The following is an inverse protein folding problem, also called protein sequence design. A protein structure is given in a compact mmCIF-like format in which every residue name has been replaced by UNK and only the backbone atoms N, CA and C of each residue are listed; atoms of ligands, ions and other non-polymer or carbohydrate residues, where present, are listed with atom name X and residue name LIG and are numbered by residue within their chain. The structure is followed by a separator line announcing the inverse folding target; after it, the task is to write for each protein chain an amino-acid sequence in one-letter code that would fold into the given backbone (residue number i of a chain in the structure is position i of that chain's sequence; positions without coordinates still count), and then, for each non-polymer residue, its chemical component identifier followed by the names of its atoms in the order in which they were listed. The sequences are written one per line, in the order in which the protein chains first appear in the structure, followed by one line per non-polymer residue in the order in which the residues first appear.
data_IF_094257699123
#
_entry.id   IF_094257699123
#
_cell.length_a   1.000
_cell.length_b   1.000
_cell.length_c   1.000
_cell.angle_alpha   90.00
_cell.angle_beta   90.00
_cell.angle_gamma   90.00
#
_symmetry.space_group_name_H-M   'P 1'
#
loop_
_entity.id
_entity.type
_entity.pdbx_description
1 polymer ?
#
# COMPACT_ATOMS: atom_id res chain seq x y z
N UNK A 1 -9.58 -18.40 18.49
CA UNK A 1 -9.93 -17.22 17.26
C UNK A 1 -9.09 -17.63 16.12
N UNK A 2 -9.85 -17.56 14.97
CA UNK A 2 -9.44 -17.74 13.29
C UNK A 2 -9.95 -16.76 13.02
N UNK A 3 -8.40 -15.57 12.41
CA UNK A 3 -8.86 -14.63 11.56
C UNK A 3 -7.62 -14.75 9.94
N UNK A 4 -8.69 -14.77 9.15
CA UNK A 4 -8.03 -14.59 7.30
C UNK A 4 -8.33 -13.07 6.97
N UNK A 5 -6.56 -12.84 7.44
CA UNK A 5 -6.88 -11.66 6.54
C UNK A 5 -6.43 -11.90 4.60
N UNK A 6 -6.99 -10.90 3.95
CA UNK A 6 -6.71 -10.94 2.74
C UNK A 6 -6.75 -9.42 1.84
N UNK A 7 -5.47 -9.47 1.08
CA UNK A 7 -5.60 -8.30 0.49
C UNK A 7 -5.68 -8.91 -1.14
N UNK A 8 -6.99 -7.95 -1.99
CA UNK A 8 -7.01 -8.13 -3.47
C UNK A 8 -6.55 -7.33 -4.39
N UNK A 9 -5.12 -6.88 -3.82
CA UNK A 9 -4.39 -5.67 -4.16
C UNK A 9 -3.48 -6.38 -5.37
N UNK A 10 -2.91 -5.26 -6.10
CA UNK A 10 -1.86 -5.81 -7.04
C UNK A 10 -1.14 -6.97 -6.74
N UNK A 11 -0.67 -7.18 -5.45
CA UNK A 11 0.00 -8.77 -5.42
C UNK A 11 -0.99 -9.29 -4.39
N UNK A 12 -1.82 -9.96 -4.95
CA UNK A 12 -3.08 -10.49 -4.07
C UNK A 12 -2.62 -11.59 -3.14
N UNK A 13 -2.83 -11.09 -1.87
CA UNK A 13 -2.30 -12.33 -1.00
C UNK A 13 -3.11 -12.50 0.33
N UNK A 14 -3.33 -13.64 0.67
CA UNK A 14 -4.10 -14.52 2.22
C UNK A 14 -2.82 -14.79 3.17
N UNK A 15 -3.64 -13.92 4.53
CA UNK A 15 -2.58 -14.68 5.98
C UNK A 15 -3.61 -15.18 6.44
N UNK A 16 -3.48 -16.42 7.22
CA UNK A 16 -3.90 -16.91 8.18
C UNK A 16 -3.09 -16.67 9.88
N UNK A 17 -4.18 -16.20 10.86
CA UNK A 17 -3.67 -16.68 12.18
C UNK A 17 -4.31 -17.15 12.81
N UNK A 18 -4.19 -17.08 13.62
CA UNK A 18 -4.50 -18.42 15.07
C UNK A 18 -4.16 -17.52 16.58
N UNK A 19 -5.08 -17.07 16.80
CA UNK A 19 -5.07 -16.41 18.63
C UNK A 19 -3.50 -15.35 18.09
N UNK A 20 -3.45 -14.50 17.51
CA UNK A 20 -2.83 -13.42 16.89
C UNK A 20 -1.42 -13.92 16.88
N UNK A 21 -0.87 -15.16 16.24
CA UNK A 21 0.24 -15.98 15.82
C UNK A 21 -0.23 -16.19 14.22
N UNK A 22 1.05 -15.67 13.23
CA UNK A 22 0.58 -16.02 12.18
C UNK A 22 0.75 -17.66 11.57
N UNK A 23 0.02 -18.34 11.38
CA UNK A 23 0.44 -19.58 10.34
C UNK A 23 0.44 -19.71 9.18
N UNK A 24 0.06 -19.03 8.71
CA UNK A 24 0.93 -19.79 7.12
C UNK A 24 0.31 -18.34 6.43
N UNK A 25 1.04 -17.53 5.49
CA UNK A 25 0.84 -16.74 4.65
C UNK A 25 1.17 -16.86 3.08
N UNK A 26 0.93 -16.31 1.93
CA UNK A 26 1.26 -16.52 0.54
C UNK A 26 0.44 -15.52 -0.46
N UNK A 27 1.72 -14.96 -1.21
CA UNK A 27 0.95 -14.19 -2.33
C UNK A 27 0.46 -14.99 -3.54
N UNK A 28 -0.72 -14.78 -4.38
CA UNK A 28 -1.46 -14.99 -5.40
C UNK A 28 -0.39 -15.57 -6.15
N UNK A 29 0.55 -14.87 -6.79
CA UNK A 29 2.02 -15.24 -7.95
C UNK A 29 2.51 -16.34 -7.57
N UNK A 30 3.16 -16.79 -6.64
CA UNK A 30 3.21 -17.98 -5.90
C UNK A 30 2.71 -19.39 -6.73
N UNK A 31 1.76 -19.35 -6.84
CA UNK A 31 0.95 -20.32 -7.33
C UNK A 31 0.35 -20.32 -8.24
N UNK A 32 0.20 -19.10 -9.02
CA UNK A 32 -0.24 -18.83 -10.37
C UNK A 32 1.22 -18.69 -11.32
N UNK A 33 2.26 -18.31 -10.84
CA UNK A 33 3.01 -18.11 -11.64
C UNK A 33 3.36 -17.40 -12.53
N UNK A 34 2.08 -16.01 -12.71
CA UNK A 34 2.03 -14.94 -13.28
C UNK A 34 2.70 -13.42 -11.64
N UNK A 35 3.82 -12.90 -11.95
CA UNK A 35 4.40 -12.03 -11.25
C UNK A 35 3.59 -10.98 -11.30
N UNK A 36 3.15 -10.49 -10.36
CA UNK A 36 2.29 -9.64 -9.14
C UNK A 36 0.66 -10.05 -9.71
N UNK A 37 0.55 -10.93 -9.51
CA UNK A 37 -1.01 -11.65 -9.56
C UNK A 37 -1.85 -11.28 -8.83
N UNK A 38 -2.84 -10.31 -9.04
CA UNK A 38 -3.60 -9.57 -8.29
C UNK A 38 -5.15 -8.89 -8.85
N UNK A 39 -5.37 -7.99 -8.48
CA UNK A 39 -6.43 -7.07 -8.70
C UNK A 39 -7.75 -7.84 -8.29
N UNK A 40 -7.66 -8.70 -7.90
CA UNK A 40 -8.92 -9.79 -7.49
C UNK A 40 -8.81 -10.54 -6.49
N UNK A 41 -10.02 -11.18 -5.81
CA UNK A 41 -9.46 -12.32 -4.46
C UNK A 41 -8.77 -13.06 -4.82
N UNK A 42 -7.68 -13.25 -3.89
CA UNK A 42 -6.85 -14.46 -3.98
C UNK A 42 -7.45 -15.38 -3.74
N UNK A 43 -8.41 -16.69 -4.56
CA UNK A 43 -8.67 -17.75 -4.20
C UNK A 43 -7.88 -18.85 -3.68
N UNK A 44 -6.57 -18.67 -4.55
CA UNK A 44 -5.65 -20.09 -4.97
C UNK A 44 -5.24 -19.74 -3.13
N UNK A 45 -4.66 -18.69 -3.03
CA UNK A 45 -3.51 -18.24 -1.53
C UNK A 45 -4.62 -18.66 -0.10
N UNK A 46 -6.25 -18.04 -0.36
CA UNK A 46 -7.37 -17.98 1.03
C UNK A 46 -7.62 -20.19 1.04
N UNK A 47 -7.41 -20.91 0.09
CA UNK A 47 -7.06 -22.09 0.22
C UNK A 47 -6.13 -22.82 0.40
N UNK A 48 -5.13 -21.95 -0.25
CA UNK A 48 -3.89 -23.11 0.48
C UNK A 48 -3.18 -22.33 1.74
N UNK A 49 -3.47 -21.51 2.42
CA UNK A 49 -3.32 -21.21 3.93
C UNK A 49 -4.10 -21.76 4.76
N UNK A 50 -5.61 -22.48 4.38
CA UNK A 50 -6.38 -23.23 4.93
C UNK A 50 -5.73 -24.34 4.95
N UNK A 51 -5.59 -25.14 3.97
CA UNK A 51 -5.11 -26.11 3.76
C UNK A 51 -3.65 -26.43 4.44
N UNK A 52 -2.87 -25.65 4.95
CA UNK A 52 -1.36 -25.81 5.31
C UNK A 52 -1.98 -25.84 7.06
N UNK A 53 -3.34 -25.51 7.81
CA UNK A 53 -3.64 -25.16 8.34
C UNK A 53 -4.65 -26.54 9.37
N UNK A 54 -4.44 -27.14 7.78
CA UNK A 54 -5.87 -28.41 7.68
C UNK A 54 -7.13 -27.85 8.07
N UNK A 55 -7.18 -26.88 7.75
CA UNK A 55 -9.03 -26.23 7.65
C UNK A 55 -9.29 -25.45 6.63
N UNK A 56 -10.74 -25.30 6.77
CA UNK A 56 -11.64 -25.10 5.42
C UNK A 56 -12.17 -23.29 5.99
N UNK A 57 -13.21 -23.16 4.66
CA UNK A 57 -13.77 -21.41 4.95
C UNK A 57 -14.91 -21.53 5.89
N UNK A 58 -14.64 -22.71 6.18
CA UNK A 58 -16.05 -22.57 7.25
C UNK A 58 -15.63 -22.89 8.70
N UNK A 59 -13.96 -22.69 8.99
CA UNK A 59 -13.52 -22.55 10.34
C UNK A 59 -13.41 -21.20 10.90
N UNK A 60 -13.41 -19.98 9.87
CA UNK A 60 -12.76 -19.11 9.67
C UNK A 60 -14.30 -18.37 10.30
N UNK A 61 -13.60 -17.56 11.78
CA UNK A 61 -14.13 -16.67 12.53
C UNK A 61 -14.39 -15.44 12.51
N UNK A 62 -13.52 -14.92 11.50
CA UNK A 62 -13.26 -13.08 11.04
C UNK A 62 -12.78 -13.42 9.80
N UNK A 63 -12.98 -12.38 9.05
CA UNK A 63 -12.74 -12.21 7.11
C UNK A 63 -12.38 -10.80 7.41
N UNK A 64 -10.66 -10.38 7.87
CA UNK A 64 -9.91 -9.02 7.91
C UNK A 64 -9.72 -8.98 6.33
N UNK A 65 -9.91 -8.24 5.66
CA UNK A 65 -9.80 -7.59 4.11
C UNK A 65 -9.72 -6.10 4.17
N UNK A 66 -8.42 -5.72 3.12
CA UNK A 66 -8.32 -4.32 2.63
C UNK A 66 -9.18 -4.46 1.69
N UNK A 67 -10.23 -3.06 1.74
CA UNK A 67 -11.64 -3.60 0.64
C UNK A 67 -10.63 -2.36 -0.83
N UNK A 68 -9.65 -3.14 -1.59
CA UNK A 68 -9.19 -2.29 -3.17
C UNK A 68 -10.23 -2.67 -3.84
N UNK A 69 -10.73 -4.01 -3.75
CA UNK A 69 -11.36 -4.72 -5.12
C UNK A 69 -12.22 -5.48 -4.44
N UNK A 70 -13.87 -5.58 -5.08
CA UNK A 70 -15.05 -6.23 -4.06
C UNK A 70 -15.90 -6.33 -5.07
N UNK A 71 -16.51 -7.94 -5.19
CA UNK A 71 -17.33 -7.82 -7.13
C UNK A 71 -18.62 -6.61 -6.72
N UNK A 72 -19.17 -6.49 -7.91
CA UNK A 72 -19.63 -5.42 -8.03
C UNK A 72 -21.28 -5.80 -7.75
N UNK A 73 -21.98 -6.85 -7.45
CA UNK A 73 -22.97 -7.37 -6.81
C UNK A 73 -23.33 -7.23 -5.07
N UNK A 74 -21.50 -7.35 -4.71
CA UNK A 74 -21.56 -7.11 -3.15
C UNK A 74 -21.75 -5.98 -2.80
N UNK A 75 -21.85 -5.01 -3.70
CA UNK A 75 -21.50 -3.72 -2.92
C UNK A 75 -23.02 -2.79 -3.12
N UNK A 76 -23.79 -2.38 -2.36
CA UNK A 76 -24.54 -1.37 -2.42
C UNK A 76 -24.20 0.03 -3.07
N UNK A 77 -25.15 0.65 -3.98
CA UNK A 77 -24.68 1.73 -4.05
C UNK A 77 -25.35 2.82 -3.28
N UNK A 78 -24.67 4.18 -2.78
CA UNK A 78 -25.23 4.78 -1.85
C UNK A 78 -26.59 5.58 -2.75
N UNK A 79 -26.04 5.99 -4.18
CA UNK A 79 -27.30 6.42 -5.00
C UNK A 79 -28.32 5.44 -5.49
N UNK A 80 -29.55 5.65 -5.10
CA UNK A 80 -31.02 4.93 -5.71
C UNK A 80 -30.81 4.40 -7.03
N UNK A 81 -30.62 5.58 -8.47
CA UNK A 81 -30.50 5.44 -9.87
C UNK A 81 -28.90 4.24 -9.70
N UNK A 82 -27.91 4.96 -9.62
CA UNK A 82 -27.02 3.53 -9.79
C UNK A 82 -27.30 2.10 -8.88
N UNK A 83 -27.48 2.17 -7.95
CA UNK A 83 -28.08 0.86 -7.63
C UNK A 83 -28.97 0.42 -8.73
N UNK A 84 -30.02 0.42 -9.23
CA UNK A 84 -30.62 0.59 -10.10
C UNK A 84 -30.19 -0.23 -11.39
N UNK A 85 -29.54 0.84 -11.54
CA UNK A 85 -28.83 0.87 -13.44
C UNK A 85 -27.65 -0.51 -12.81
N UNK A 86 -27.00 -1.13 -12.26
CA UNK A 86 -26.27 -1.90 -11.76
C UNK A 86 -26.84 -2.89 -11.75
N UNK A 87 -28.15 -2.94 -10.73
CA UNK A 87 -28.50 -4.20 -10.79
C UNK A 87 -28.87 -5.07 -12.16
N UNK A 88 -29.77 -4.01 -13.73
CA UNK A 88 -30.01 -4.20 -14.54
C UNK A 88 -28.99 -4.27 -15.35
N UNK A 89 -27.69 -4.26 -15.60
CA UNK A 89 -26.33 -4.38 -15.97
C UNK A 89 -25.97 -5.83 -15.35
N UNK A 90 -26.14 -6.57 -14.22
CA UNK A 90 -25.82 -7.45 -13.49
C UNK A 90 -26.60 -8.64 -14.19
N UNK A 91 -27.81 -8.82 -14.37
CA UNK A 91 -29.11 -9.30 -14.76
C UNK A 91 -28.86 -9.49 -16.05
N UNK A 92 -28.25 -8.65 -17.31
CA UNK A 92 -28.01 -8.95 -18.59
C UNK A 92 -26.76 -9.23 -18.76
N UNK A 93 -26.04 -9.10 -17.64
CA UNK A 93 -24.59 -9.73 -18.21
C UNK A 93 -24.50 -11.44 -17.34
N UNK A 94 -25.46 -11.56 -16.50
CA UNK A 94 -25.46 -12.85 -16.22
C UNK A 94 -26.59 -13.78 -17.30
N UNK A 95 -27.70 -13.05 -17.97
CA UNK A 95 -28.17 -13.71 -18.94
C UNK A 95 -27.03 -13.83 -20.22
N UNK A 96 -26.34 -13.21 -20.09
CA UNK A 96 -25.06 -13.69 -21.47
C UNK A 96 -23.73 -14.79 -20.57
N UNK A 97 -24.20 -14.84 -19.77
CA UNK A 97 -22.96 -15.81 -19.04
C UNK A 97 -21.84 -15.05 -18.94
N UNK A 98 -21.95 -14.32 -18.94
CA UNK A 98 -20.19 -12.94 -18.63
C UNK A 98 -20.36 -13.09 -17.13
N UNK A 99 -19.04 -13.08 -16.61
CA UNK A 99 -18.49 -13.27 -15.01
C UNK A 99 -18.76 -11.44 -14.36
N UNK A 100 -18.91 -11.74 -13.08
CA UNK A 100 -19.39 -11.14 -12.51
C UNK A 100 -17.93 -9.92 -12.23
N UNK A 101 -18.08 -8.50 -12.43
CA UNK A 101 -17.18 -7.81 -12.63
C UNK A 101 -16.17 -7.21 -10.83
N UNK A 102 -14.90 -7.65 -10.63
CA UNK A 102 -14.82 -6.76 -9.93
C UNK A 102 -14.45 -5.14 -9.74
N UNK A 103 -14.67 -4.61 -8.75
CA UNK A 103 -15.24 -3.07 -8.93
C UNK A 103 -13.93 -2.28 -7.59
N UNK A 104 -12.91 -1.48 -8.56
CA UNK A 104 -12.55 -0.74 -7.53
C UNK A 104 -13.22 0.01 -6.54
N UNK A 105 -13.16 -0.07 -5.12
CA UNK A 105 -14.33 0.24 -3.84
C UNK A 105 -13.40 1.77 -3.67
N UNK A 106 -12.15 2.20 -3.84
CA UNK A 106 -12.35 3.46 -3.69
C UNK A 106 -12.42 4.28 -4.70
N UNK A 107 -13.57 4.23 -5.26
CA UNK A 107 -14.41 5.21 -5.90
C UNK A 107 -15.56 5.31 -4.82
N UNK A 108 -16.17 4.12 -4.67
CA UNK A 108 -16.76 4.49 -3.27
C UNK A 108 -16.39 5.53 -2.52
N UNK A 109 -15.15 5.27 -1.75
CA UNK A 109 -15.06 5.62 -0.77
C UNK A 109 -14.79 7.59 -1.09
N UNK A 110 -14.19 7.65 -2.39
CA UNK A 110 -13.98 9.39 -2.24
C UNK A 110 -15.24 9.84 -2.66
N UNK A 111 -16.40 8.98 -3.10
CA UNK A 111 -18.04 9.45 -3.24
C UNK A 111 -18.52 10.28 -1.81
N UNK A 112 -18.04 9.09 -0.73
CA UNK A 112 -18.77 9.18 0.62
C UNK A 112 -17.50 10.22 1.36
N UNK A 113 -16.72 10.26 0.64
CA UNK A 113 -15.66 12.11 1.18
C UNK A 113 -16.24 12.83 0.76
N UNK A 114 -16.70 13.21 -0.62
CA UNK A 114 -17.25 14.43 -1.17
C UNK A 114 -18.69 14.51 -0.77
N UNK A 115 -19.22 13.79 -0.33
CA UNK A 115 -20.17 13.96 0.48
C UNK A 115 -20.22 14.41 1.97
N UNK A 116 -19.18 14.27 2.22
CA UNK A 116 -19.29 14.59 3.86
C UNK A 116 -19.31 13.08 5.16
N UNK A 117 -19.08 12.64 4.42
CA UNK A 117 -19.23 11.14 5.06
C UNK A 117 -18.01 10.52 5.69
N UNK A 118 -18.13 9.90 6.58
CA UNK A 118 -17.03 8.70 6.66
C UNK A 118 -16.62 7.80 5.30
N UNK A 119 -15.28 7.71 4.93
CA UNK A 119 -15.24 6.68 4.20
C UNK A 119 -14.97 5.42 4.27
N UNK A 120 -15.63 4.74 5.22
CA UNK A 120 -15.81 3.82 5.64
C UNK A 120 -16.76 2.74 4.53
N UNK A 121 -16.69 1.76 4.03
CA UNK A 121 -17.25 1.27 3.01
C UNK A 121 -18.19 -0.27 3.22
N UNK A 122 -17.90 -0.53 4.83
CA UNK A 122 -18.47 -1.57 5.34
C UNK A 122 -19.77 -1.83 5.31
N UNK A 123 -20.31 -0.61 5.59
CA UNK A 123 -22.01 -0.80 6.00
C UNK A 123 -22.80 -0.86 4.24
N UNK A 124 -21.77 -0.67 3.14
CA UNK A 124 -21.85 -0.48 2.04
C UNK A 124 -21.85 -2.11 1.63
N UNK A 125 -20.74 -2.89 2.08
CA UNK A 125 -20.91 -4.39 1.45
C UNK A 125 -22.30 -5.49 2.24
N UNK A 126 -22.20 -5.70 1.21
CA UNK A 126 -23.45 -7.05 1.12
C UNK A 126 -23.07 -8.04 1.76
N UNK A 127 -22.49 -8.43 3.19
CA UNK A 127 -21.45 -9.39 3.69
C UNK A 127 -21.96 -10.59 3.51
N UNK A 128 -23.15 -11.30 3.91
CA UNK A 128 -23.74 -12.69 3.67
C UNK A 128 -23.84 -12.31 2.49
N UNK A 129 -24.14 -11.95 1.33
CA UNK A 129 -23.85 -12.06 0.04
C UNK A 129 -21.97 -12.77 -0.40
N UNK A 130 -21.31 -12.04 0.07
CA UNK A 130 -20.27 -12.37 -0.39
C UNK A 130 -19.33 -13.53 0.92
N UNK A 131 -20.21 -13.66 1.69
CA UNK A 131 -20.00 -14.65 2.49
C UNK A 131 -20.42 -15.74 1.79
N UNK A 132 -21.81 -16.16 1.29
CA UNK A 132 -21.93 -17.17 0.63
C UNK A 132 -21.32 -17.57 -0.82
N UNK A 133 -21.27 -16.33 -1.43
CA UNK A 133 -20.72 -16.46 -2.64
C UNK A 133 -19.12 -17.38 -2.81
N UNK A 134 -18.28 -16.61 -1.49
CA UNK A 134 -17.43 -17.25 -1.04
C UNK A 134 -17.17 -18.38 -0.26
N UNK A 135 -17.72 -19.20 0.03
CA UNK A 135 -18.09 -20.52 0.77
C UNK A 135 -17.63 -20.45 2.60
N UNK A 136 -18.22 -18.97 2.66
CA UNK A 136 -17.45 -18.81 4.13
C UNK A 136 -18.91 -19.21 5.09
N UNK A 137 -18.98 -19.27 6.44
CA UNK A 137 -20.27 -19.71 7.52
C UNK A 137 -21.20 -18.12 7.28
N UNK A 138 -22.24 -18.15 7.19
CA UNK A 138 -23.55 -16.98 7.41
C UNK A 138 -22.95 -16.26 8.76
N UNK A 139 -21.90 -16.39 9.74
CA UNK A 139 -21.71 -16.26 11.07
C UNK A 139 -20.23 -15.21 10.88
N UNK A 140 -19.55 -15.51 10.22
CA UNK A 140 -17.76 -14.94 9.84
C UNK A 140 -18.41 -14.19 9.88
N UNK A 141 -17.38 -12.95 10.67
CA UNK A 141 -17.67 -11.62 10.72
C UNK A 141 -16.06 -11.00 9.78
N UNK A 142 -16.92 -9.95 8.74
CA UNK A 142 -16.28 -9.36 7.72
C UNK A 142 -16.08 -8.16 8.55
N UNK A 143 -14.52 -8.00 8.27
CA UNK A 143 -14.11 -6.62 8.75
C UNK A 143 -12.88 -6.20 7.60
N UNK A 144 -13.25 -4.81 7.51
CA UNK A 144 -12.69 -4.31 5.82
C UNK A 144 -11.21 -3.16 7.20
N UNK A 145 -9.87 -3.19 6.80
CA UNK A 145 -8.87 -2.15 7.31
C UNK A 145 -8.29 -1.54 6.33
N UNK A 146 -8.01 -0.39 6.43
CA UNK A 146 -7.07 0.69 5.91
C UNK A 146 -6.19 -0.15 5.60
N UNK A 147 -5.74 0.32 4.73
CA UNK A 147 -3.95 -0.19 3.58
C UNK A 147 -2.83 0.52 4.19
N UNK A 148 -2.75 1.26 4.40
CA UNK A 148 -1.46 2.08 5.50
C UNK A 148 -1.49 1.58 6.55
N UNK A 149 -3.03 1.72 7.84
CA UNK A 149 -2.88 0.72 8.77
C UNK A 149 -2.10 -0.48 8.83
N UNK A 150 -2.79 -1.70 7.71
CA UNK A 150 -2.47 -2.96 8.03
C UNK A 150 -1.17 -2.62 7.58
N UNK A 151 -0.44 -2.18 6.84
CA UNK A 151 0.76 -1.72 6.61
C UNK A 151 1.48 -1.47 7.90
N UNK A 152 0.98 -0.98 9.08
CA UNK A 152 1.95 0.14 10.00
C UNK A 152 1.54 -1.41 11.04
N UNK A 153 0.38 -1.67 11.15
CA UNK A 153 0.29 -3.00 12.37
C UNK A 153 0.98 -4.27 12.30
N UNK A 154 1.02 -4.41 10.44
CA UNK A 154 1.83 -5.57 10.59
C UNK A 154 3.38 -5.40 11.13
N UNK A 155 3.67 -4.56 10.51
CA UNK A 155 5.14 -3.92 11.06
C UNK A 155 5.41 -3.91 12.42
N UNK A 156 4.33 -3.37 13.00
CA UNK A 156 4.46 -2.96 14.60
C UNK A 156 3.91 -4.59 15.49
N UNK A 157 3.56 -5.10 15.33
CA UNK A 157 3.33 -6.75 15.69
C UNK A 157 4.25 -7.69 15.09
N UNK A 158 4.56 -7.73 14.38
CA UNK A 158 5.77 -8.45 13.67
C UNK A 158 7.12 -7.87 14.68
N UNK A 159 7.20 -7.03 14.52
CA UNK A 159 8.79 -6.43 15.13
C UNK A 159 9.18 -6.89 16.81
N UNK A 160 8.45 -7.35 17.15
CA UNK A 160 8.79 -7.55 18.75
C UNK A 160 8.81 -6.56 19.49
N UNK A 161 8.71 -5.21 19.10
CA UNK A 161 9.14 -4.17 19.65
C UNK A 161 7.75 -3.70 20.79
N UNK A 162 8.48 -3.65 21.86
CA UNK A 162 6.89 -2.59 23.60
C UNK A 162 6.56 -1.74 22.37
N UNK A 163 7.82 -0.63 22.25
CA UNK A 163 7.82 0.38 21.59
C UNK A 163 8.46 0.83 20.81
N UNK A 164 8.01 1.48 19.46
CA UNK A 164 8.39 1.84 18.39
C UNK A 164 7.91 3.03 17.35
N UNK A 165 8.77 3.70 17.08
CA UNK A 165 8.63 4.15 15.64
C UNK A 165 7.86 3.65 14.65
N UNK A 166 6.80 3.57 14.02
CA UNK A 166 6.19 2.88 12.74
C UNK A 166 6.04 4.00 11.65
N UNK A 167 6.53 3.29 10.54
CA UNK A 167 6.79 4.44 9.48
C UNK A 167 6.34 3.54 8.06
N UNK A 168 5.04 4.27 7.38
CA UNK A 168 4.78 3.24 6.19
C UNK A 168 4.92 4.28 5.00
N UNK A 169 5.41 3.68 3.72
CA UNK A 169 5.60 4.57 2.72
C UNK A 169 5.70 3.23 1.82
N UNK A 170 4.43 3.83 0.54
CA UNK A 170 4.15 3.32 -0.73
C UNK A 170 4.10 3.72 -1.91
N UNK A 171 3.59 2.71 -2.97
CA UNK A 171 2.71 3.78 -3.98
C UNK A 171 1.91 4.52 -3.72
N UNK A 172 0.56 4.38 -3.31
CA UNK A 172 -0.39 4.53 -2.79
C UNK A 172 -1.83 3.83 -2.55
N UNK A 173 -1.92 4.17 -1.13
CA UNK A 173 -3.18 3.35 -0.69
C UNK A 173 -4.46 4.11 -0.52
N UNK A 174 -5.55 3.82 0.28
CA UNK A 174 -6.82 4.34 0.52
C UNK A 174 -6.70 5.99 0.30
N UNK A 175 -7.61 6.60 -0.60
CA UNK A 175 -7.31 8.10 -0.46
C UNK A 175 -6.73 8.60 -0.61
N UNK A 176 -5.59 7.99 -1.10
CA UNK A 176 -4.43 8.65 -2.02
C UNK A 176 -3.20 8.73 -0.66
N UNK A 177 -3.27 8.26 0.05
CA UNK A 177 -2.55 7.92 1.59
C UNK A 177 -1.46 7.30 0.63
N UNK A 178 -0.14 8.00 1.43
CA UNK A 178 1.12 7.08 0.09
C UNK A 178 2.47 6.87 1.19
N UNK A 179 1.95 7.95 2.68
CA UNK A 179 2.92 7.65 3.67
C UNK A 179 1.95 7.62 5.26
N UNK A 180 2.52 6.75 5.93
CA UNK A 180 1.92 7.26 7.77
C UNK A 180 2.65 7.02 7.84
N UNK A 181 3.29 7.84 9.44
CA UNK A 181 3.97 7.44 10.51
C UNK A 181 3.65 7.76 11.76
N UNK A 182 3.76 7.07 12.95
CA UNK A 182 2.99 6.57 14.39
C UNK A 182 4.03 6.43 15.40
N UNK A 183 3.14 6.34 16.39
CA UNK A 183 4.18 5.66 17.37
C UNK A 183 3.38 4.72 18.07
N UNK A 184 4.20 3.61 18.31
CA UNK A 184 3.37 2.01 18.41
C UNK A 184 4.31 1.89 20.21
N UNK A 185 3.10 1.75 20.62
CA UNK A 185 3.38 1.37 22.14
C UNK A 185 2.10 0.57 23.03
N UNK A 186 2.60 -0.46 23.81
CA UNK A 186 1.33 -1.17 24.54
C UNK A 186 -0.09 -1.69 23.74
N UNK A 187 0.33 -2.30 22.62
CA UNK A 187 -0.19 -2.89 21.50
C UNK A 187 -1.14 -1.87 20.75
N UNK A 188 -1.26 -0.59 20.84
CA UNK A 188 -1.60 0.64 20.49
C UNK A 188 -0.80 1.57 19.72
N UNK A 189 -1.14 1.66 18.16
CA UNK A 189 -0.61 2.45 17.11
C UNK A 189 -1.22 4.18 17.01
N UNK A 190 -0.35 5.02 17.51
CA UNK A 190 -0.80 6.25 17.08
C UNK A 190 -0.25 6.94 16.48
N UNK A 191 -1.38 7.08 15.14
CA UNK A 191 -1.12 7.77 13.83
C UNK A 191 -0.61 9.30 14.31
N UNK A 192 -0.14 9.75 13.78
CA UNK A 192 1.23 11.62 13.84
C UNK A 192 1.10 12.11 12.59
N UNK A 193 1.29 11.27 11.90
CA UNK A 193 1.57 11.63 10.34
C UNK A 193 1.05 11.22 8.95
N UNK A 194 0.88 11.58 8.04
CA UNK A 194 0.10 11.08 7.43
C UNK A 194 0.82 12.09 5.70
N UNK A 195 1.24 11.45 4.61
CA UNK A 195 0.69 12.22 3.50
C UNK A 195 0.12 11.78 2.38
N UNK A 196 -0.96 12.17 1.64
CA UNK A 196 -1.85 11.92 0.54
C UNK A 196 -1.97 12.52 -0.08
N UNK A 197 -1.50 13.99 -0.45
CA UNK A 197 -1.20 14.78 -0.97
C UNK A 197 -0.91 14.25 -2.37
N UNK A 198 -1.56 14.47 -3.72
CA UNK A 198 -0.87 14.16 -5.26
C UNK A 198 0.29 14.79 -5.77
N UNK A 199 1.29 13.60 -6.56
CA UNK A 199 2.59 14.32 -6.99
C UNK A 199 3.80 14.20 -5.78
N UNK A 200 3.34 13.94 -4.25
CA UNK A 200 4.20 13.78 -3.38
C UNK A 200 4.67 12.20 -2.88
N UNK A 201 4.07 11.22 -3.70
CA UNK A 201 4.09 9.79 -3.44
C UNK A 201 5.64 9.39 -3.97
N UNK A 202 6.64 8.81 -2.91
CA UNK A 202 8.09 8.43 -3.07
C UNK A 202 7.76 6.87 -3.68
N UNK A 203 6.87 6.46 -3.10
CA UNK A 203 6.53 5.23 -3.89
C UNK A 203 6.49 5.10 -5.59
N UNK A 204 5.45 6.31 -6.11
CA UNK A 204 5.36 6.67 -7.67
C UNK A 204 6.22 7.68 -7.81
N UNK A 205 7.49 8.13 -7.45
CA UNK A 205 8.74 9.09 -7.97
C UNK A 205 9.45 7.84 -8.27
N UNK A 206 9.65 6.87 -7.28
CA UNK A 206 10.40 6.01 -7.90
C UNK A 206 10.29 5.04 -8.63
N UNK A 207 8.72 4.02 -9.19
CA UNK A 207 8.18 3.74 -10.07
C UNK A 207 8.10 4.22 -11.59
N UNK A 208 7.87 6.01 -11.53
CA UNK A 208 7.94 6.55 -12.36
C UNK A 208 9.06 6.28 -13.18
N UNK A 209 10.28 6.68 -12.14
CA UNK A 209 11.89 6.52 -12.93
C UNK A 209 11.99 5.36 -13.45
N UNK A 210 11.74 4.43 -12.64
CA UNK A 210 11.87 2.78 -12.65
C UNK A 210 11.41 2.76 -14.96
N UNK A 211 10.28 3.01 -14.93
CA UNK A 211 9.41 3.27 -16.51
C UNK A 211 10.32 4.19 -17.19
N UNK A 212 10.59 5.83 -16.55
CA UNK A 212 11.79 6.22 -17.50
C UNK A 212 13.07 5.97 -18.16
N UNK A 213 13.51 4.99 -17.07
CA UNK A 213 14.80 4.76 -17.55
C UNK A 213 14.58 3.25 -18.39
N UNK A 214 13.38 3.12 -18.80
CA UNK A 214 13.18 1.94 -19.60
C UNK A 214 12.81 0.40 -18.88
N UNK A 215 12.99 0.07 -17.81
CA UNK A 215 12.46 -1.15 -16.74
C UNK A 215 10.88 -1.26 -16.24
N UNK A 216 10.41 -2.27 -16.00
CA UNK A 216 9.42 -2.67 -15.76
C UNK A 216 8.65 -1.94 -14.51
N UNK A 217 8.13 -0.83 -14.54
CA UNK A 217 7.32 -0.86 -12.97
C UNK A 217 6.64 -1.79 -12.10
N UNK A 218 7.11 -1.48 -10.74
CA UNK A 218 6.01 -2.64 -9.78
C UNK A 218 6.86 -4.31 -9.64
N UNK A 219 8.49 -4.19 -10.85
CA UNK A 219 9.10 -5.57 -10.75
C UNK A 219 10.47 -4.92 -10.43
N UNK A 220 11.26 -4.17 -11.27
CA UNK A 220 12.63 -3.57 -11.45
C UNK A 220 13.17 -2.77 -10.63
N UNK A 221 12.26 -1.72 -9.58
CA UNK A 221 13.18 -1.08 -8.83
C UNK A 221 14.41 -1.36 -8.26
N UNK A 222 14.50 -2.52 -7.78
CA UNK A 222 15.69 -3.04 -7.46
C UNK A 222 16.75 -3.06 -8.38
N UNK A 223 16.93 -2.83 -9.42
CA UNK A 223 17.30 -2.62 -10.88
C UNK A 223 18.16 -1.20 -10.62
N UNK A 224 17.32 -0.59 -10.30
CA UNK A 224 17.37 1.19 -9.93
C UNK A 224 18.14 1.09 -8.33
N UNK A 225 18.06 0.76 -8.17
CA UNK A 225 18.57 0.75 -6.52
C UNK A 225 20.37 0.16 -7.06
N UNK A 226 20.38 -0.98 -8.16
CA UNK A 226 21.61 -1.28 -8.36
C UNK A 226 22.31 -0.75 -9.20
N UNK A 227 21.99 0.24 -9.79
CA UNK A 227 22.26 0.71 -10.99
C UNK A 227 22.81 2.22 -10.54
N UNK A 228 22.05 2.80 -9.63
CA UNK A 228 22.60 3.89 -8.83
C UNK A 228 23.59 3.64 -8.09
N UNK A 229 24.59 2.77 -7.72
CA UNK A 229 25.83 2.92 -7.36
C UNK A 229 26.99 3.17 -8.24
N UNK A 230 26.63 3.20 -9.50
CA UNK A 230 27.36 3.46 -11.05
C UNK A 230 27.50 4.70 -11.28
N UNK A 231 26.48 5.74 -10.68
CA UNK A 231 26.44 6.95 -11.13
C UNK A 231 26.51 8.22 -10.26
N UNK A 232 26.41 9.30 -10.97
CA UNK A 232 26.56 10.48 -10.63
C UNK A 232 25.60 11.24 -9.82
N UNK A 233 24.45 11.54 -8.34
CA UNK A 233 23.51 12.36 -8.82
C UNK A 233 23.76 13.77 -8.97
N UNK A 234 25.01 14.22 -8.71
CA UNK A 234 24.97 15.87 -8.55
C UNK A 234 24.69 16.38 -10.14
N UNK A 235 24.28 16.43 -11.07
CA UNK A 235 23.64 17.03 -12.23
C UNK A 235 22.51 16.91 -11.92
N UNK A 236 21.46 16.27 -11.78
CA UNK A 236 20.60 16.26 -11.29
C UNK A 236 19.72 16.14 -10.18
N UNK A 237 19.86 16.67 -9.21
CA UNK A 237 20.04 16.57 -7.78
C UNK A 237 19.26 17.69 -7.50
N UNK A 238 19.44 18.98 -8.38
CA UNK A 238 18.34 20.07 -7.45
C UNK A 238 16.88 20.00 -8.48
N UNK A 239 17.21 19.34 -9.59
CA UNK A 239 15.64 19.09 -10.40
C UNK A 239 14.88 18.19 -9.51
N UNK A 240 15.64 16.90 -9.43
CA UNK A 240 14.99 15.75 -8.63
C UNK A 240 14.43 16.41 -6.90
N UNK A 241 15.05 16.99 -6.31
CA UNK A 241 14.39 18.22 -5.20
C UNK A 241 12.93 18.28 -5.42
N UNK A 242 13.20 18.95 -6.79
CA UNK A 242 11.54 19.82 -6.99
C UNK A 242 10.66 18.37 -7.36
N UNK A 243 10.87 17.37 -7.39
CA UNK A 243 9.97 16.82 -7.65
C UNK A 243 9.78 15.48 -6.54
N UNK A 244 10.66 15.44 -5.55
CA UNK A 244 10.28 14.77 -3.78
C UNK A 244 11.08 15.32 -2.95
N UNK A 245 10.61 15.89 -1.71
CA UNK A 245 11.34 16.37 -0.55
C UNK A 245 10.54 15.75 0.64
N UNK A 246 10.89 15.95 1.61
CA UNK A 246 10.92 16.11 3.01
C UNK A 246 10.01 17.68 2.78
N UNK A 247 8.56 17.55 3.76
CA UNK A 247 7.99 18.89 3.58
C UNK A 247 9.24 19.26 5.04
N UNK A 248 8.83 20.58 4.94
CA UNK A 248 9.70 21.64 5.85
C UNK A 248 9.04 21.02 7.76
N UNK A 249 8.14 20.52 7.88
CA UNK A 249 7.70 20.21 8.76
C UNK A 249 8.36 18.59 9.49
N UNK A 250 9.14 18.37 8.44
CA UNK A 250 9.57 17.33 8.88
C UNK A 250 8.65 15.76 9.05
N UNK A 251 7.48 15.95 8.58
CA UNK A 251 6.08 15.32 8.66
C UNK A 251 5.11 14.39 7.62
N UNK A 252 5.79 15.30 6.15
CA UNK A 252 5.14 14.77 5.47
C UNK A 252 6.54 14.61 4.36
N UNK A 253 5.69 14.01 3.41
CA UNK A 253 6.52 14.21 2.11
C UNK A 253 5.66 15.33 1.02
N UNK A 254 6.70 15.70 0.12
CA UNK A 254 6.21 16.95 -0.98
C UNK A 254 6.57 17.50 -1.95
N UNK A 255 6.00 17.69 -3.09
CA UNK A 255 7.00 18.43 -4.23
C UNK A 255 6.21 20.12 -4.74
N UNK A 256 7.02 20.54 -5.89
CA UNK A 256 6.57 21.34 -6.73
C UNK A 256 5.00 21.26 -7.40
N UNK A 257 5.02 19.91 -7.88
CA UNK A 257 3.46 19.54 -8.48
C UNK A 257 2.29 19.56 -7.32
N UNK A 258 2.83 19.38 -5.90
CA UNK A 258 1.25 19.18 -4.94
C UNK A 258 0.53 20.61 -5.50
N UNK A 259 -0.76 19.90 -5.33
CA UNK A 259 -2.35 21.13 -5.74
C UNK A 259 -1.93 21.36 -7.05
N UNK A 260 -1.99 21.13 -8.04
CA UNK A 260 -2.01 20.93 -9.35
C UNK A 260 -2.83 19.95 -10.25
N UNK A 261 -3.49 19.97 -11.18
CA UNK A 261 -4.62 19.38 -11.32
C UNK A 261 -4.42 17.74 -11.76
N UNK A 262 -2.66 17.93 -12.47
CA UNK A 262 -2.54 16.71 -13.04
C UNK A 262 -1.01 16.21 -12.18
N UNK A 263 -1.18 16.56 -10.79
CA UNK A 263 0.06 16.87 -10.08
C UNK A 263 1.38 15.24 -10.24
N UNK A 264 0.74 14.26 -10.42
CA UNK A 264 1.48 13.12 -10.79
C UNK A 264 2.27 12.96 -12.08
N UNK A 265 1.15 13.16 -13.36
CA UNK A 265 1.80 13.12 -14.88
C UNK A 265 2.42 14.51 -14.85
N UNK A 266 1.98 15.60 -14.61
CA UNK A 266 3.35 17.31 -14.80
C UNK A 266 4.73 16.56 -14.19
N UNK A 267 4.48 15.77 -12.87
CA UNK A 267 5.95 15.81 -12.02
C UNK A 267 6.54 14.34 -13.03
N UNK A 268 5.87 13.57 -13.50
CA UNK A 268 6.60 12.41 -14.62
C UNK A 268 6.72 13.22 -15.90
N UNK A 269 6.37 13.82 -16.78
CA UNK A 269 7.05 15.18 -17.61
C UNK A 269 7.87 15.39 -17.34
N UNK A 270 7.95 16.39 -16.53
CA UNK A 270 8.76 17.27 -16.01
C UNK A 270 10.34 16.25 -15.79
N UNK A 271 10.19 15.62 -14.87
CA UNK A 271 11.23 14.00 -14.74
C UNK A 271 11.63 13.80 -16.30
N UNK A 272 10.59 13.23 -17.03
CA UNK A 272 11.47 12.75 -18.93
C UNK A 272 12.09 14.14 -19.46
N UNK A 273 11.58 15.13 -19.09
CA UNK A 273 12.56 16.15 -20.11
C UNK A 273 13.64 16.24 -19.58
N UNK A 274 13.68 16.47 -17.95
CA UNK A 274 15.12 16.50 -17.00
C UNK A 274 16.17 15.14 -17.25
N UNK A 275 15.80 14.44 -17.09
CA UNK A 275 16.65 13.01 -18.00
C UNK A 275 17.44 13.01 -19.51
N UNK A 276 16.60 14.07 -19.76
CA UNK A 276 17.68 13.97 -21.43
C UNK A 276 19.00 14.50 -21.27
N UNK A 277 19.16 13.45 -21.94
CA UNK A 277 21.07 13.47 -22.50
C UNK A 277 22.09 13.45 -21.29
N UNK A 278 21.15 12.66 -19.70
CA UNK A 278 22.12 12.04 -19.03
C UNK A 278 22.11 10.15 -19.24
N UNK A 279 23.24 10.01 -18.40
CA UNK A 279 23.38 8.32 -18.35
C UNK A 279 22.87 7.98 -17.49
N UNK A 280 21.83 6.50 -17.52
CA UNK A 280 21.00 5.74 -16.86
C UNK A 280 21.52 5.65 -15.34
N UNK A 281 22.43 5.29 -14.90
CA UNK A 281 23.79 5.29 -13.81
C UNK A 281 23.44 6.29 -13.31
N UNK A 282 23.41 7.75 -13.71
CA UNK A 282 23.29 8.62 -12.96
C UNK A 282 21.82 9.44 -12.88
N UNK A 283 20.64 8.92 -14.05
CA UNK A 283 19.75 8.88 -13.35
C UNK A 283 18.92 7.85 -12.17
N UNK A 284 19.76 7.14 -12.06
CA UNK A 284 19.31 6.57 -10.98
C UNK A 284 19.86 6.69 -10.04
N UNK A 285 21.06 7.42 -9.93
CA UNK A 285 21.75 7.55 -8.73
C UNK A 285 21.18 8.94 -7.84
N UNK A 286 21.09 9.97 -8.90
CA UNK A 286 19.94 11.06 -8.60
C UNK A 286 18.45 10.74 -7.81
N UNK A 287 17.54 9.48 -8.76
CA UNK A 287 16.54 8.92 -7.78
C UNK A 287 16.48 8.36 -6.58
N UNK A 288 17.94 7.66 -6.63
CA UNK A 288 18.26 6.95 -5.13
C UNK A 288 18.49 8.33 -3.70
N UNK A 289 19.46 9.02 -4.25
CA UNK A 289 19.62 10.17 -3.32
C UNK A 289 18.66 11.03 -2.92
N UNK A 290 17.82 11.32 -4.46
CA UNK A 290 16.31 11.98 -3.97
C UNK A 290 15.57 11.24 -2.36
N UNK A 291 15.05 9.91 -3.01
CA UNK A 291 14.44 8.68 -2.30
C UNK A 291 15.25 8.95 -0.68
N UNK A 292 16.47 9.18 -0.32
CA UNK A 292 17.15 9.15 0.98
C UNK A 292 16.68 10.06 1.49
N UNK A 293 17.25 11.50 0.80
CA UNK A 293 16.63 13.10 1.25
C UNK A 293 15.22 13.42 1.65
N UNK A 294 14.44 12.93 0.91
CA UNK A 294 13.14 12.92 1.06
C UNK A 294 12.67 12.19 2.44
N UNK A 295 12.97 10.37 2.66
CA UNK A 295 12.54 9.68 3.38
C UNK A 295 12.99 9.90 5.02
N UNK A 296 14.54 9.78 5.14
CA UNK A 296 15.35 10.16 5.98
C UNK A 296 15.12 10.89 7.50
N UNK A 297 14.95 11.86 6.92
CA UNK A 297 14.53 13.44 7.66
C UNK A 297 13.05 12.93 8.38
N UNK A 298 12.32 12.48 7.21
CA UNK A 298 10.78 12.00 7.78
C UNK A 298 10.87 10.62 8.86
N UNK A 299 11.72 10.11 8.95
CA UNK A 299 12.16 9.01 9.67
C UNK A 299 12.98 9.88 11.10
N UNK A 300 13.71 10.55 10.94
CA UNK A 300 14.48 10.86 12.13
C UNK A 300 13.59 11.95 12.44
N UNK A 301 12.44 13.22 11.90
CA UNK A 301 11.93 13.79 12.64
C UNK A 301 10.93 13.10 13.93
N UNK A 302 10.68 11.79 13.20
CA UNK A 302 9.50 11.00 13.97
C UNK A 302 10.51 10.53 15.28
N UNK A 303 11.88 9.71 15.42
CA UNK A 303 12.52 9.37 16.27
C UNK A 303 12.75 10.74 17.08
N UNK A 304 13.51 11.73 17.05
CA UNK A 304 13.35 13.05 17.73
C UNK A 304 12.40 13.51 18.44
N UNK A 305 11.40 13.38 17.47
CA UNK A 305 9.79 13.87 18.43
C UNK A 305 9.37 13.00 19.25
N UNK A 306 8.97 11.43 19.21
CA UNK A 306 8.41 10.65 20.15
C UNK A 306 9.56 10.49 21.10
N UNK A 307 11.04 10.23 20.68
CA UNK A 307 11.98 9.95 22.45
C UNK A 307 11.76 8.14 21.62
N UNK A 308 11.38 7.55 20.74
CA UNK A 308 11.67 6.18 20.72
C UNK A 308 12.38 5.58 19.70
N UNK A 309 13.16 4.52 20.56
CA UNK A 309 14.84 4.24 19.85
C UNK A 309 14.44 2.80 18.69
N UNK A 310 13.46 2.53 18.75
CA UNK A 310 12.83 1.52 17.45
C UNK A 310 12.54 1.92 16.71
N UNK A 311 12.40 0.90 15.13
CA UNK A 311 11.82 1.81 13.95
C UNK A 311 11.48 0.22 13.53
N UNK A 312 10.12 0.66 13.19
CA UNK A 312 9.53 -0.59 12.38
C UNK A 312 8.64 -0.07 11.45
N UNK A 313 9.14 -0.63 9.91
CA UNK A 313 8.98 0.20 8.50
C UNK A 313 8.77 -0.77 7.89
N UNK A 314 7.30 -0.75 6.70
CA UNK A 314 7.05 -1.45 5.80
C UNK A 314 6.18 -0.58 5.02
N UNK A 315 5.96 -1.07 3.86
CA UNK A 315 6.03 -0.65 2.09
C UNK A 315 6.52 -1.21 1.36
N UNK A 316 6.17 -0.78 0.30
CA UNK A 316 6.85 -1.42 -1.36
C UNK A 316 8.10 -0.39 -1.37
N UNK A 317 8.43 0.66 -0.83
CA UNK A 317 9.44 1.77 -0.57
C UNK A 317 10.30 1.03 0.15
N UNK A 318 10.21 0.40 1.55
CA UNK A 318 11.21 -0.22 2.30
C UNK A 318 11.89 -1.34 1.59
N UNK A 319 11.46 -1.95 0.81
CA UNK A 319 12.16 -3.16 0.26
C UNK A 319 13.43 -2.74 -0.49
N UNK A 320 14.03 -1.22 -0.84
CA UNK A 320 14.95 -0.50 -0.75
C UNK A 320 15.96 -0.47 0.32
N UNK A 321 17.13 -1.64 0.53
CA UNK A 321 17.97 -1.77 1.61
C UNK A 321 19.34 -0.77 1.32
N UNK A 322 18.88 0.09 0.91
CA UNK A 322 19.87 1.41 0.91
C UNK A 322 19.59 2.47 1.70
N UNK A 323 18.25 2.43 1.78
CA UNK A 323 17.45 3.66 2.51
C UNK A 323 17.20 2.70 3.69
N UNK A 324 17.02 1.74 3.69
CA UNK A 324 16.77 1.22 5.43
C UNK A 324 18.63 1.13 5.91
N UNK A 325 19.52 0.76 5.36
CA UNK A 325 20.97 1.19 5.78
C UNK A 325 20.66 2.61 6.70
N UNK A 326 20.32 3.75 5.62
CA UNK A 326 20.41 5.35 5.87
C UNK A 326 19.71 5.20 7.44
N UNK A 327 18.43 4.69 7.41
CA UNK A 327 17.75 4.90 8.75
C UNK A 327 18.17 4.07 9.76
N UNK A 328 18.89 2.74 9.65
CA UNK A 328 19.53 2.42 10.75
C UNK A 328 20.81 2.76 11.36
N UNK A 329 21.31 3.54 10.68
CA UNK A 329 22.35 4.61 11.12
C UNK A 329 22.20 6.17 11.40
N UNK A 330 20.62 6.22 11.53
CA UNK A 330 20.42 7.51 12.19
C UNK A 330 20.69 7.50 13.68
N UNK A 331 21.09 8.60 14.32
CA UNK A 331 21.39 9.24 15.70
C UNK A 331 20.54 8.67 16.48
N UNK A 332 20.58 7.96 17.59
CA UNK A 332 19.11 7.89 18.66
C UNK A 332 18.57 6.45 18.18
N UNK A 333 18.59 5.40 16.65
CA UNK A 333 17.92 4.68 16.58
C UNK A 333 19.33 3.54 16.73
N UNK A 334 18.12 2.59 17.64
CA UNK A 334 18.73 1.58 18.05
C UNK A 334 18.74 -0.03 17.71
N UNK A 335 17.88 -0.05 16.66
CA UNK A 335 16.82 -1.67 16.04
C UNK A 335 16.06 -0.69 15.28
N UNK A 336 16.07 -1.76 13.86
CA UNK A 336 15.08 -1.04 12.64
C UNK A 336 14.49 -3.00 12.53
N UNK A 337 13.58 -3.04 12.55
CA UNK A 337 12.61 -3.93 11.99
C UNK A 337 11.86 -3.75 10.20
N UNK A 338 12.05 -4.46 9.27
CA UNK A 338 11.58 -4.04 8.07
C UNK A 338 10.57 -5.37 7.98
N UNK A 339 9.51 -5.19 7.71
CA UNK A 339 8.08 -6.03 7.02
C UNK A 339 8.19 -6.63 6.00
#
# INVERSE_FOLDING_TARGET
MLILGISPSHEASAALLRDGVVVAAIAEERLTRVKGDGGRLPRGAIEHVLRIAGLSRQDVDCLAIVPDRFPEDCIRHPFLGREVERRLRSLRDRLRGLPIRDVAVGHLQRALQRMGREPNVEPYLRARRFLHREGFRPDTRLRCFDHHESHAMAAACCSGFDEAVVVTVDGVGHLGVHHTSGLFRDGVLQRLATSDAAGASAGWFYEGITGLLGFRPLRHEGKVLGLAAWGDPKPLQEAFRRALRCAPSGRTLTSDFVGRPAADGERMAYLRDVIRGHSREDVAAAAQRTLEEAVVPLVRNMVETTGARHVALNGGVFANVRLNQRIAALPGVTAVFVF
#
